data_IF_047536179598
#
_entry.id   IF_047536179598
#
_cell.length_a   1.000
_cell.length_b   1.000
_cell.length_c   1.000
_cell.angle_alpha   90.00
_cell.angle_beta   90.00
_cell.angle_gamma   90.00
#
_symmetry.space_group_name_H-M   'P 1'
#
loop_
_entity.id
_entity.type
_entity.pdbx_description
1 polymer ?
#
# COMPACT_ATOMS: atom_id res chain seq x y z
N UNK A 1 12.92 -1.41 11.28
CA UNK A 1 11.82 -2.37 10.64
C UNK A 1 10.60 -1.92 10.03
N UNK A 2 10.21 -2.26 8.59
CA UNK A 2 9.11 -1.88 8.32
C UNK A 2 8.26 -3.40 7.03
N UNK A 3 7.17 -3.02 6.82
CA UNK A 3 6.64 -4.09 6.39
C UNK A 3 6.41 -3.80 5.25
N UNK A 4 6.21 -4.23 4.35
CA UNK A 4 6.78 -3.57 2.83
C UNK A 4 5.08 -4.49 1.69
N UNK A 5 4.56 -3.50 0.68
CA UNK A 5 3.36 -4.01 -0.05
C UNK A 5 4.00 -3.00 -1.32
N UNK A 6 3.43 -3.74 -2.20
CA UNK A 6 3.20 -3.80 -3.42
C UNK A 6 2.01 -3.26 -4.34
N UNK A 7 1.91 -2.16 -4.91
CA UNK A 7 1.02 -2.10 -5.31
C UNK A 7 0.83 -2.03 -7.20
N UNK A 8 -0.07 -2.61 -7.57
CA UNK A 8 0.64 -2.69 -9.16
C UNK A 8 -1.17 -2.27 -9.34
N UNK A 9 -0.96 -1.25 -11.22
CA UNK A 9 -2.15 -1.28 -11.87
C UNK A 9 -2.02 -1.27 -13.43
N UNK A 10 -2.24 -1.65 -13.96
CA UNK A 10 -2.29 -1.59 -15.73
C UNK A 10 -2.88 0.31 -16.31
N UNK A 11 -3.36 0.70 -15.99
CA UNK A 11 -3.81 2.04 -16.06
C UNK A 11 -3.01 2.88 -15.20
N UNK A 12 -2.75 3.73 -16.22
CA UNK A 12 -1.73 4.81 -15.89
C UNK A 12 -2.33 5.93 -15.05
N UNK A 13 -2.53 6.06 -13.19
CA UNK A 13 -2.79 6.86 -12.71
C UNK A 13 -2.73 8.04 -12.54
N UNK A 14 -3.42 9.23 -12.23
CA UNK A 14 -3.52 10.55 -12.05
C UNK A 14 -2.35 10.51 -10.63
N UNK A 15 -0.84 10.59 -10.82
CA UNK A 15 -0.01 10.71 -9.89
C UNK A 15 -0.12 11.87 -9.23
N UNK A 16 -0.41 12.63 -9.61
CA UNK A 16 -0.78 14.75 -9.17
C UNK A 16 -1.40 13.90 -7.95
N UNK A 17 -2.57 13.88 -8.29
CA UNK A 17 -3.81 13.65 -7.44
C UNK A 17 -3.19 12.17 -6.37
N UNK A 18 -3.02 11.50 -6.95
CA UNK A 18 -2.58 10.06 -5.70
C UNK A 18 -1.11 10.38 -5.01
N UNK A 19 -0.50 10.96 -5.41
CA UNK A 19 0.82 11.70 -4.28
C UNK A 19 -0.29 13.01 -2.99
N UNK A 20 -1.04 13.54 -3.73
CA UNK A 20 -1.58 14.47 -3.15
C UNK A 20 -2.05 14.22 -1.80
N UNK A 21 -3.18 12.93 -2.15
CA UNK A 21 -3.85 12.20 -1.36
C UNK A 21 -3.02 11.65 -0.55
N UNK A 22 -1.92 10.78 -0.81
CA UNK A 22 -0.94 9.56 0.00
C UNK A 22 -0.33 10.83 0.96
N UNK A 23 -0.15 12.35 0.94
CA UNK A 23 0.77 13.14 2.11
C UNK A 23 0.17 13.16 3.37
N UNK A 24 -1.35 12.22 3.39
CA UNK A 24 -2.27 12.74 4.46
C UNK A 24 -2.35 11.53 5.35
N UNK A 25 -0.57 10.47 4.76
CA UNK A 25 -0.72 9.45 5.69
C UNK A 25 0.70 9.08 6.36
N UNK A 26 0.81 10.29 7.22
CA UNK A 26 2.18 10.94 7.33
C UNK A 26 3.03 9.71 8.08
N UNK A 27 2.37 8.50 8.25
CA UNK A 27 3.44 7.04 9.32
C UNK A 27 3.48 6.25 7.95
N UNK A 28 2.97 6.57 6.89
CA UNK A 28 3.41 5.67 5.68
C UNK A 28 4.52 6.51 4.84
N UNK A 29 5.32 5.60 4.25
CA UNK A 29 6.29 6.44 3.02
C UNK A 29 5.88 5.49 2.11
N UNK A 30 5.83 6.03 0.62
CA UNK A 30 5.13 5.28 -0.65
C UNK A 30 6.43 5.77 -1.63
N UNK A 31 6.58 4.71 -2.56
CA UNK A 31 7.67 5.11 -3.67
C UNK A 31 6.74 4.81 -5.06
N UNK A 32 6.47 5.48 -5.74
CA UNK A 32 6.11 5.39 -7.15
C UNK A 32 7.02 5.28 -7.93
N UNK A 33 6.99 3.85 -8.85
CA UNK A 33 7.93 2.64 -10.02
C UNK A 33 7.24 2.59 -11.34
N UNK A 34 8.06 3.20 -12.19
CA UNK A 34 7.24 2.18 -13.45
C UNK A 34 8.25 0.82 -13.72
N UNK A 35 7.30 -0.40 -13.94
CA UNK A 35 7.96 -1.62 -14.61
C UNK A 35 7.66 -1.76 -15.93
N UNK A 36 9.03 -1.59 -16.85
CA UNK A 36 9.37 -1.30 -17.99
C UNK A 36 8.41 -2.50 -18.89
N UNK A 37 8.93 -3.69 -18.30
CA UNK A 37 8.87 -5.18 -18.79
C UNK A 37 7.27 -5.32 -19.09
N UNK A 38 6.56 -4.91 -18.01
CA UNK A 38 4.57 -5.60 -17.92
C UNK A 38 3.89 -4.47 -18.17
N UNK A 39 4.17 -2.94 -18.60
CA UNK A 39 3.82 -1.63 -18.71
C UNK A 39 2.82 -1.39 -17.40
N UNK A 40 3.26 -2.09 -16.36
CA UNK A 40 2.04 -1.85 -15.01
C UNK A 40 3.10 -0.59 -14.32
N UNK A 41 2.04 -0.07 -13.51
CA UNK A 41 2.56 1.41 -13.10
C UNK A 41 2.81 0.72 -11.58
N UNK A 42 3.70 1.07 -10.63
CA UNK A 42 3.81 0.81 -9.10
C UNK A 42 3.78 1.76 -8.23
N UNK A 43 3.77 0.95 -7.03
CA UNK A 43 3.86 2.16 -6.15
C UNK A 43 4.34 0.62 -4.89
N UNK A 44 5.34 1.29 -4.01
CA UNK A 44 5.49 0.49 -3.06
C UNK A 44 5.55 1.32 -1.93
N UNK A 45 4.33 0.57 -0.60
CA UNK A 45 4.52 1.16 0.40
C UNK A 45 5.29 0.41 1.81
N UNK A 46 5.79 1.47 2.62
CA UNK A 46 6.23 1.18 3.86
C UNK A 46 5.43 1.44 4.57
N UNK A 47 5.35 0.50 5.63
CA UNK A 47 4.58 0.33 6.86
C UNK A 47 5.06 0.45 8.33
N UNK A 48 5.77 1.19 9.31
CA UNK A 48 6.46 0.91 10.42
C UNK A 48 5.57 -0.03 11.44
N UNK A 49 6.49 -1.09 11.41
CA UNK A 49 5.91 -1.80 12.35
C UNK A 49 6.40 -1.75 14.02
N UNK A 50 5.89 -2.05 14.90
CA UNK A 50 6.04 -1.40 16.19
C UNK A 50 5.29 -0.63 16.46
N UNK A 51 4.30 -0.07 15.55
CA UNK A 51 3.74 1.30 15.79
C UNK A 51 2.98 1.62 16.72
N UNK A 52 3.21 2.13 18.26
CA UNK A 52 2.05 2.08 19.22
C UNK A 52 0.88 2.96 19.04
N UNK A 53 -0.54 2.18 19.38
CA UNK A 53 -1.61 3.08 19.32
C UNK A 53 -2.19 2.16 17.91
N UNK A 54 -1.00 1.80 17.24
CA UNK A 54 -2.03 1.24 15.72
C UNK A 54 -1.90 2.01 14.42
N UNK A 55 -1.59 3.40 14.66
CA UNK A 55 -1.87 4.06 14.18
C UNK A 55 -1.57 3.81 12.34
N UNK A 56 -0.59 3.23 12.12
CA UNK A 56 -0.14 3.21 10.78
C UNK A 56 -0.74 2.09 10.32
N UNK A 57 -1.42 0.96 11.03
CA UNK A 57 -2.23 0.18 10.55
C UNK A 57 -3.46 0.61 10.19
N UNK A 58 -4.37 1.49 10.78
CA UNK A 58 -5.79 2.02 10.52
C UNK A 58 -5.12 3.10 9.02
N UNK A 59 -3.86 4.08 8.70
CA UNK A 59 -3.37 4.21 7.77
C UNK A 59 -3.43 3.34 6.41
N UNK A 60 -2.92 2.14 6.80
CA UNK A 60 -2.60 1.17 5.87
C UNK A 60 -3.88 0.90 5.09
N UNK A 61 -4.98 0.96 6.06
CA UNK A 61 -6.22 0.44 5.82
C UNK A 61 -6.80 1.14 4.90
N UNK A 62 -6.54 3.02 5.16
CA UNK A 62 -7.44 3.83 4.04
C UNK A 62 -6.78 4.06 2.83
N UNK A 63 -5.17 3.73 2.83
CA UNK A 63 -4.20 3.65 1.72
C UNK A 63 -4.94 2.72 0.73
N UNK A 64 -5.23 1.39 1.32
CA UNK A 64 -5.73 0.26 0.83
C UNK A 64 -6.92 0.22 -0.08
N UNK A 65 -7.87 0.59 0.62
CA UNK A 65 -8.90 1.32 0.05
C UNK A 65 -9.33 1.85 -0.57
N UNK A 66 -8.38 3.17 -0.70
CA UNK A 66 -8.15 4.07 -1.53
C UNK A 66 -7.72 3.61 -3.15
N UNK A 67 -6.60 3.01 -2.84
CA UNK A 67 -5.76 2.61 -3.95
C UNK A 67 -6.71 1.56 -4.70
N UNK A 68 -7.26 0.52 -4.16
CA UNK A 68 -8.23 -0.80 -5.02
C UNK A 68 -9.29 0.12 -5.51
N UNK A 69 -9.76 1.02 -4.63
CA UNK A 69 -11.35 1.18 -5.15
C UNK A 69 -11.23 2.36 -6.05
N UNK A 70 -10.70 3.33 -5.49
CA UNK A 70 -10.25 4.53 -6.78
C UNK A 70 -9.46 4.89 -7.64
N UNK A 71 -8.70 3.95 -7.92
CA UNK A 71 -6.77 3.89 -8.58
C UNK A 71 -6.95 2.56 -9.15
N UNK A 72 -7.56 1.31 -8.94
CA UNK A 72 -7.55 0.07 -9.64
C UNK A 72 -6.36 -0.30 -9.09
N UNK A 73 -5.58 -0.11 -8.24
CA UNK A 73 -4.79 -0.51 -7.73
C UNK A 73 -4.63 -2.20 -7.68
N UNK A 74 -3.70 -3.18 -7.29
CA UNK A 74 -4.04 -4.53 -6.70
C UNK A 74 -2.61 -4.69 -5.66
N UNK A 75 -2.66 -4.74 -4.61
CA UNK A 75 -1.98 -4.53 -3.55
C UNK A 75 -1.56 -6.16 -3.05
N UNK A 76 -0.30 -6.26 -2.73
CA UNK A 76 0.18 -7.35 -2.61
C UNK A 76 1.26 -7.07 -1.55
N UNK A 77 1.24 -8.15 -0.54
CA UNK A 77 2.10 -8.37 0.82
C UNK A 77 3.52 -9.10 0.54
N UNK A 78 4.33 -8.01 0.22
CA UNK A 78 5.93 -8.94 0.15
C UNK A 78 6.76 -9.55 1.03
N UNK A 79 5.58 -9.81 2.41
CA UNK A 79 6.54 -10.63 3.20
C UNK A 79 5.93 -11.70 2.93
N UNK A 80 4.83 -12.19 2.95
CA UNK A 80 3.84 -13.39 2.48
C UNK A 80 3.73 -13.37 1.05
N UNK A 81 4.07 -12.67 0.03
CA UNK A 81 4.35 -12.72 -1.91
C UNK A 81 2.73 -13.20 -1.92
N UNK A 82 1.47 -12.59 -1.40
CA UNK A 82 0.25 -12.76 -1.67
C UNK A 82 -0.91 -11.22 -1.63
N UNK A 83 -1.61 -11.53 -2.43
CA UNK A 83 -2.64 -10.19 -2.58
C UNK A 83 -3.20 -10.00 -0.83
N UNK A 84 -3.33 -8.76 -0.65
CA UNK A 84 -4.05 -8.43 0.40
C UNK A 84 -5.40 -8.31 -0.13
N UNK A 85 -6.31 -9.47 1.25
CA UNK A 85 -7.46 -9.79 1.04
C UNK A 85 -8.25 -9.43 2.40
N UNK A 86 -9.39 -9.83 2.36
CA UNK A 86 -10.17 -9.60 3.72
C UNK A 86 -9.85 -10.57 4.62
N UNK A 87 -9.20 -11.38 4.30
CA UNK A 87 -8.57 -13.00 5.46
C UNK A 87 -7.30 -12.15 5.34
N UNK A 88 -6.48 -11.41 4.60
CA UNK A 88 -4.74 -11.54 5.04
C UNK A 88 -4.55 -9.96 5.84
N UNK A 89 -5.86 -9.21 5.67
CA UNK A 89 -5.99 -8.09 6.22
C UNK A 89 -5.82 -8.46 7.67
N UNK A 90 -6.30 -9.75 8.38
CA UNK A 90 -5.90 -10.14 9.74
C UNK A 90 -4.75 -10.51 10.18
N UNK A 91 -4.29 -11.24 8.84
CA UNK A 91 -2.90 -11.54 9.76
C UNK A 91 -1.80 -10.72 9.47
N UNK A 92 -1.82 -8.68 8.72
CA UNK A 92 -1.40 -8.09 8.33
C UNK A 92 -1.41 -7.34 9.88
N UNK A 93 -2.82 -7.18 10.49
CA UNK A 93 -3.05 -6.36 11.35
C UNK A 93 -2.02 -6.78 12.83
N UNK A 94 -2.14 -8.42 12.94
CA UNK A 94 -0.87 -8.99 13.77
C UNK A 94 0.60 -8.90 13.86
N UNK A 95 0.47 -8.12 12.54
CA UNK A 95 2.09 -8.28 12.02
C UNK A 95 2.11 -6.43 12.91
N UNK A 96 1.86 -5.70 11.92
CA UNK A 96 1.96 -4.60 12.46
C UNK A 96 1.42 -3.89 13.64
N UNK A 97 0.50 -4.43 14.71
CA UNK A 97 -0.19 -4.00 15.80
C UNK A 97 0.79 -5.15 16.70
#
# INVERSE_FOLDING_TARGET
MAYNFLCETTTEPNWGKLNKLLKKYNQLESFPFLEATDEKFGLAISVPMKNVGGSAYKQFIHVNKLLTKNFKFTVYDMYYGKEVDKEHIKVIRREIT
#
